data_IF_041906293686
#
_entry.id   IF_041906293686
#
_cell.length_a   1.000
_cell.length_b   1.000
_cell.length_c   1.000
_cell.angle_alpha   90.00
_cell.angle_beta   90.00
_cell.angle_gamma   90.00
#
_symmetry.space_group_name_H-M   'P 1'
#
loop_
_entity.id
_entity.type
_entity.pdbx_description
1 polymer ?
#
# COMPACT_ATOMS: atom_id res chain seq x y z
N UNK A 1 -12.12 0.50 13.30
CA UNK A 1 -11.83 -0.74 12.09
C UNK A 1 -11.64 0.14 11.23
N UNK A 2 -10.52 0.07 10.37
CA UNK A 2 -9.61 0.42 9.18
C UNK A 2 -9.84 -0.09 7.76
N UNK A 3 -9.60 -1.49 8.28
CA UNK A 3 -9.40 -2.02 7.58
C UNK A 3 -10.22 -2.55 5.69
N UNK A 4 -11.28 -2.19 5.91
CA UNK A 4 -12.57 -2.06 5.11
C UNK A 4 -11.94 -0.71 4.04
N UNK A 5 -11.55 0.28 4.93
CA UNK A 5 -11.30 1.71 4.11
C UNK A 5 -10.04 1.29 3.11
N UNK A 6 -9.08 0.74 4.30
CA UNK A 6 -7.76 0.72 3.31
C UNK A 6 -7.80 -0.29 2.16
N UNK A 7 -8.77 -1.70 2.42
CA UNK A 7 -8.53 -2.43 1.65
C UNK A 7 -9.02 -1.66 0.14
N UNK A 8 -10.54 -0.90 0.36
CA UNK A 8 -10.85 -0.04 -0.60
C UNK A 8 -10.41 1.06 -1.16
N UNK A 9 -9.14 1.37 -0.18
CA UNK A 9 -8.19 2.67 -1.34
C UNK A 9 -7.31 1.63 -2.30
N UNK A 10 -6.60 0.44 -1.78
CA UNK A 10 -5.44 -0.11 -2.29
C UNK A 10 -6.60 -1.29 -3.21
N UNK A 11 -7.48 -1.19 -3.41
CA UNK A 11 -8.22 -2.32 -4.44
C UNK A 11 -8.34 -0.83 -5.59
N UNK A 12 -8.59 -0.36 -5.83
CA UNK A 12 -8.18 0.91 -6.87
C UNK A 12 -6.97 0.48 -7.76
N UNK A 13 -6.08 0.27 -7.20
CA UNK A 13 -4.62 0.02 -7.93
C UNK A 13 -4.78 -1.41 -8.87
N UNK A 14 -5.33 -2.67 -8.11
CA UNK A 14 -5.30 -4.01 -8.48
C UNK A 14 -5.68 -4.25 -9.60
N UNK A 15 -4.62 -4.01 -10.86
CA UNK A 15 -5.11 -4.04 -11.96
C UNK A 15 -5.66 -5.50 -12.29
N UNK A 16 -6.97 -5.92 -12.27
CA UNK A 16 -7.23 -7.45 -12.52
C UNK A 16 -6.97 -8.49 -11.28
N UNK A 17 -7.01 -7.62 -9.98
CA UNK A 17 -6.54 -8.61 -8.81
C UNK A 17 -7.56 -8.06 -7.67
N UNK A 18 -7.84 -8.79 -6.98
CA UNK A 18 -8.74 -8.35 -6.12
C UNK A 18 -8.03 -8.84 -4.76
N UNK A 19 -8.64 -8.02 -3.45
CA UNK A 19 -7.59 -8.49 -1.71
C UNK A 19 -7.76 -9.81 -1.63
N UNK A 20 -8.76 -10.88 -2.00
CA UNK A 20 -8.92 -11.68 -1.86
C UNK A 20 -7.65 -12.81 -2.62
N UNK A 21 -7.64 -12.54 -3.81
CA UNK A 21 -6.65 -13.16 -4.53
C UNK A 21 -5.29 -12.85 -4.35
N UNK A 22 -4.96 -12.25 -3.63
CA UNK A 22 -2.88 -11.74 -3.60
C UNK A 22 -2.83 -12.76 -2.33
N UNK A 23 -1.47 -13.18 -2.27
CA UNK A 23 -0.81 -13.57 -1.66
C UNK A 23 -0.81 -13.04 0.00
N UNK A 24 -1.06 -14.19 0.92
CA UNK A 24 -1.32 -13.40 2.18
C UNK A 24 -0.12 -12.60 2.89
N UNK A 25 1.00 -12.45 2.36
CA UNK A 25 1.97 -11.81 2.65
C UNK A 25 1.86 -10.81 2.05
N UNK A 26 1.83 -10.40 0.70
CA UNK A 26 1.78 -9.41 -0.01
C UNK A 26 0.32 -8.06 0.31
N UNK A 27 -0.62 -9.00 1.02
CA UNK A 27 -1.76 -8.57 1.24
C UNK A 27 -1.60 -7.63 2.89
N UNK A 28 -0.91 -8.44 3.72
CA UNK A 28 -0.67 -8.32 4.87
C UNK A 28 0.34 -6.80 4.36
N UNK A 29 0.97 -7.03 4.11
CA UNK A 29 1.97 -5.84 3.58
C UNK A 29 1.35 -4.42 3.11
N UNK A 30 0.61 -4.92 2.07
CA UNK A 30 -0.41 -3.59 1.49
C UNK A 30 -1.27 -3.15 2.94
N UNK A 31 -1.95 -3.70 3.75
CA UNK A 31 -2.51 -3.76 4.80
C UNK A 31 -1.59 -2.61 5.88
N UNK A 32 -1.05 -2.79 6.26
CA UNK A 32 0.18 -2.42 7.00
C UNK A 32 0.38 -1.15 6.54
N UNK A 33 1.28 -1.27 5.07
CA UNK A 33 1.54 0.36 4.80
C UNK A 33 0.39 0.95 4.29
N UNK A 34 -0.81 0.33 3.95
CA UNK A 34 -1.51 1.00 3.28
C UNK A 34 -2.57 2.00 4.88
N UNK A 35 -2.06 1.17 6.17
CA UNK A 35 -2.56 1.82 7.59
C UNK A 35 -1.95 2.89 7.59
N UNK A 36 -0.18 3.06 7.70
CA UNK A 36 0.78 3.86 7.97
C UNK A 36 0.75 5.14 6.89
N UNK A 37 0.51 5.10 5.94
CA UNK A 37 0.11 6.11 4.84
C UNK A 37 -0.78 6.77 5.25
N UNK A 38 -2.09 5.99 5.70
CA UNK A 38 -3.56 6.76 5.30
C UNK A 38 -3.79 7.63 7.17
N UNK A 39 -2.92 7.08 8.07
CA UNK A 39 -3.70 7.38 9.30
C UNK A 39 -2.42 7.54 10.75
N UNK A 40 -0.94 7.50 9.53
CA UNK A 40 0.33 7.82 10.51
C UNK A 40 0.65 9.11 10.03
N UNK A 41 0.63 10.15 10.28
CA UNK A 41 1.16 11.60 9.94
C UNK A 41 2.48 11.62 10.67
N UNK A 42 2.90 10.65 11.34
CA UNK A 42 3.83 10.64 12.34
C UNK A 42 4.93 10.13 11.07
N UNK A 43 4.95 9.68 10.13
CA UNK A 43 5.77 8.72 9.52
C UNK A 43 5.69 8.86 8.23
N UNK A 44 6.61 9.16 7.62
CA UNK A 44 6.74 9.86 6.39
C UNK A 44 6.52 8.80 5.11
N UNK A 45 5.19 9.12 4.21
CA UNK A 45 4.96 7.85 2.85
C UNK A 45 6.13 7.25 2.46
N UNK A 46 7.17 7.94 2.21
CA UNK A 46 8.28 7.30 1.46
C UNK A 46 8.91 6.52 2.46
N UNK A 47 9.32 6.83 3.92
CA UNK A 47 9.57 4.89 4.40
C UNK A 47 8.51 4.01 4.71
N UNK A 48 7.46 4.45 4.99
CA UNK A 48 6.50 3.31 4.84
C UNK A 48 6.56 2.86 3.59
N UNK A 49 6.76 3.31 2.18
CA UNK A 49 6.61 2.15 1.14
C UNK A 49 7.77 1.36 0.62
N UNK A 50 9.01 1.92 1.12
CA UNK A 50 10.51 1.64 1.01
C UNK A 50 10.31 0.22 2.02
N UNK A 51 10.21 0.20 3.53
CA UNK A 51 9.69 -0.29 4.15
C UNK A 51 9.22 -2.00 3.73
N UNK A 52 7.64 -1.63 3.03
CA UNK A 52 6.57 -2.34 2.48
C UNK A 52 7.49 -3.44 1.31
N UNK A 53 8.53 -2.62 0.76
CA UNK A 53 9.34 -3.12 -0.29
C UNK A 53 10.48 -3.96 0.12
N UNK A 54 10.67 -3.86 1.16
CA UNK A 54 11.75 -4.74 1.65
C UNK A 54 11.35 -5.69 2.41
N UNK A 55 10.14 -5.65 3.13
CA UNK A 55 9.53 -6.68 3.73
C UNK A 55 8.96 -7.82 2.43
N UNK A 56 8.26 -7.51 1.46
CA UNK A 56 8.11 -8.15 0.44
C UNK A 56 9.66 -9.11 -0.04
N UNK A 57 10.53 -8.33 -0.51
CA UNK A 57 11.87 -9.05 -0.72
C UNK A 57 12.32 -10.56 0.54
N UNK A 58 11.91 -9.87 1.90
CA UNK A 58 12.25 -11.21 2.89
C UNK A 58 11.16 -12.11 2.94
N UNK A 59 9.87 -12.17 2.50
CA UNK A 59 8.97 -12.67 2.69
C UNK A 59 8.04 -13.01 1.82
N UNK A 60 7.91 -12.40 0.75
CA UNK A 60 7.49 -12.39 -0.38
C UNK A 60 7.69 -13.75 -1.68
N UNK A 61 7.38 -13.06 -2.96
CA UNK A 61 7.61 -14.43 -4.50
C UNK A 61 8.82 -12.88 -4.63
N UNK A 62 9.46 -13.39 -6.34
CA UNK A 62 9.78 -12.74 -6.70
C UNK A 62 9.86 -11.71 -7.07
N UNK A 63 8.30 -11.94 -7.35
CA UNK A 63 7.62 -10.96 -8.38
C UNK A 63 7.14 -9.50 -7.09
N UNK A 64 6.62 -9.93 -5.64
CA UNK A 64 6.20 -9.58 -4.64
C UNK A 64 6.80 -7.95 -4.54
N UNK A 65 8.20 -7.81 -4.64
CA UNK A 65 8.48 -6.52 -4.25
C UNK A 65 8.02 -5.41 -5.37
N UNK A 66 8.30 -5.63 -6.33
CA UNK A 66 7.71 -4.73 -7.51
C UNK A 66 6.27 -4.74 -7.86
N UNK A 67 5.55 -5.43 -7.46
CA UNK A 67 4.20 -5.46 -7.28
C UNK A 67 3.50 -4.35 -6.00
N UNK A 68 4.15 -4.91 -4.92
CA UNK A 68 4.23 -3.85 -3.70
C UNK A 68 4.67 -2.32 -4.59
N UNK A 69 5.62 -2.00 -4.81
CA UNK A 69 6.46 -0.88 -4.99
C UNK A 69 5.00 -0.44 -5.89
N UNK A 70 4.94 -1.02 -6.73
CA UNK A 70 3.37 -0.93 -7.93
C UNK A 70 2.31 0.12 -7.64
N UNK A 71 1.81 -0.76 -6.69
CA UNK A 71 0.15 -0.71 -5.65
C UNK A 71 0.32 0.85 -4.77
N UNK A 72 1.58 0.58 -3.98
CA UNK A 72 2.13 1.85 -2.69
C UNK A 72 1.82 2.83 -3.74
N UNK A 73 3.17 2.96 -4.59
CA UNK A 73 3.87 4.16 -5.50
C UNK A 73 2.19 5.09 -5.69
N UNK A 74 1.15 4.12 -6.96
CA UNK A 74 0.24 4.64 -6.99
C UNK A 74 -1.41 5.32 -5.94
N UNK A 75 -0.61 4.51 -4.74
CA UNK A 75 -1.86 5.05 -3.48
C UNK A 75 -0.71 6.72 -3.07
N UNK A 76 0.05 6.96 -2.62
CA UNK A 76 1.19 7.46 -2.33
C UNK A 76 0.52 9.08 -3.09
N UNK A 77 0.68 8.73 -4.72
CA UNK A 77 0.26 9.80 -5.69
C UNK A 77 -1.09 10.16 -5.27
N UNK A 78 -2.06 9.33 -5.49
CA UNK A 78 -3.26 9.82 -4.99
C UNK A 78 -3.64 10.42 -3.84
N UNK A 79 -2.95 10.17 -2.56
CA UNK A 79 -2.99 10.61 -1.46
C UNK A 79 -2.39 12.29 -1.31
N UNK A 80 -1.16 12.29 -1.95
CA UNK A 80 -0.31 13.49 -2.43
C UNK A 80 -1.50 14.48 -3.38
N UNK A 81 -2.25 14.56 -4.02
CA UNK A 81 -3.07 14.56 -4.66
C UNK A 81 -4.01 15.51 -3.68
N UNK A 82 -4.68 14.92 -2.83
CA UNK A 82 -5.78 14.58 -1.95
C UNK A 82 -5.68 15.91 -0.95
N UNK A 83 -4.07 16.35 -0.32
CA UNK A 83 -3.71 16.66 0.55
C UNK A 83 -3.34 18.09 0.06
N UNK A 84 -3.16 18.23 -1.26
CA UNK A 84 -3.01 19.32 -2.10
C UNK A 84 -4.30 20.40 -3.06
N UNK A 85 -5.50 19.26 -2.91
CA UNK A 85 -6.90 20.00 -3.06
C UNK A 85 -7.87 20.74 -1.83
N UNK A 86 -7.15 20.03 -0.73
CA UNK A 86 -7.57 20.58 0.48
C UNK A 86 -6.92 22.16 1.11
N UNK A 87 -6.11 22.61 0.29
CA UNK A 87 -5.69 24.02 0.48
C UNK A 87 -5.69 25.18 -0.69
#
# INVERSE_FOLDING_TARGET
MHQADIDSNISKYLRGWTMGRLANVDRAILRLAGYEMMHRNDIPTKVTLNEAIELAKLYGTDDSPKFINGVLSSLVKDLEKSEQKGQ
#
